data_IF_426934108302
#
_entry.id   IF_426934108302
#
_cell.length_a   1.000
_cell.length_b   1.000
_cell.length_c   1.000
_cell.angle_alpha   90.00
_cell.angle_beta   90.00
_cell.angle_gamma   90.00
#
_symmetry.space_group_name_H-M   'P 1'
#
loop_
_entity.id
_entity.type
_entity.pdbx_description
1 polymer ?
#
# COMPACT_ATOMS: atom_id res chain seq x y z
N UNK A 1 -44.98 63.87 21.11
CA UNK A 1 -45.50 62.29 21.40
C UNK A 1 -46.03 61.59 20.51
N UNK A 2 -47.34 61.51 19.88
CA UNK A 2 -47.54 60.65 18.91
C UNK A 2 -46.00 60.79 17.80
N UNK A 3 -46.21 61.49 17.31
CA UNK A 3 -44.98 61.60 16.36
C UNK A 3 -43.46 60.65 16.44
N UNK A 4 -43.27 61.01 17.94
CA UNK A 4 -41.64 60.39 17.97
C UNK A 4 -42.05 59.17 18.35
N UNK A 5 -43.23 58.40 19.34
CA UNK A 5 -43.57 57.03 18.93
C UNK A 5 -43.58 56.57 17.45
N UNK A 6 -44.14 57.26 16.71
CA UNK A 6 -44.10 56.21 15.02
C UNK A 6 -42.86 56.35 14.87
N UNK A 7 -42.00 57.46 15.06
CA UNK A 7 -40.12 57.40 14.49
C UNK A 7 -39.76 56.18 15.29
N UNK A 8 -39.71 55.79 16.38
CA UNK A 8 -38.94 55.15 16.59
C UNK A 8 -39.66 53.55 16.39
N UNK A 9 -41.30 53.21 16.14
CA UNK A 9 -41.51 51.70 15.25
C UNK A 9 -40.94 52.06 13.79
N UNK A 10 -40.92 53.17 13.46
CA UNK A 10 -39.97 53.11 11.93
C UNK A 10 -38.40 52.33 11.96
N UNK A 11 -37.73 53.27 13.13
CA UNK A 11 -36.41 52.72 13.02
C UNK A 11 -36.48 51.79 13.65
N UNK A 12 -37.74 50.91 14.57
CA UNK A 12 -37.24 49.30 15.14
C UNK A 12 -37.69 48.45 13.83
N UNK A 13 -38.84 49.15 13.13
CA UNK A 13 -38.95 47.78 11.68
C UNK A 13 -38.01 48.06 10.79
N UNK A 14 -36.82 49.27 10.39
CA UNK A 14 -35.51 49.04 9.63
C UNK A 14 -34.89 48.21 9.99
N UNK A 15 -34.58 48.31 11.38
CA UNK A 15 -33.21 48.10 12.02
C UNK A 15 -33.60 45.93 11.87
N UNK A 16 -34.91 45.89 12.54
CA UNK A 16 -35.08 44.36 12.19
C UNK A 16 -35.26 43.99 10.66
N UNK A 17 -35.28 44.47 9.33
CA UNK A 17 -35.43 44.55 8.22
C UNK A 17 -33.50 44.02 7.95
N UNK A 18 -33.04 44.97 8.35
CA UNK A 18 -31.63 45.40 8.19
C UNK A 18 -30.88 43.40 8.73
N UNK A 19 -31.26 43.24 10.39
CA UNK A 19 -31.06 42.23 10.93
C UNK A 19 -31.00 41.22 10.07
N UNK A 20 -32.81 40.91 9.13
CA UNK A 20 -32.77 39.64 8.75
C UNK A 20 -32.35 39.91 7.54
N UNK A 21 -32.13 40.67 6.71
CA UNK A 21 -30.95 40.87 5.10
C UNK A 21 -29.84 40.19 5.77
N UNK A 22 -29.04 40.41 6.82
CA UNK A 22 -27.63 40.44 7.12
C UNK A 22 -28.02 38.39 7.60
N UNK A 23 -29.00 38.19 8.12
CA UNK A 23 -28.97 36.93 8.65
C UNK A 23 -29.07 35.94 7.20
N UNK A 24 -30.30 36.83 6.37
CA UNK A 24 -30.15 35.75 5.09
C UNK A 24 -28.92 35.58 4.01
N UNK A 25 -28.09 36.69 4.08
CA UNK A 25 -26.91 37.42 3.59
C UNK A 25 -25.88 36.43 3.67
N UNK A 26 -25.50 36.14 5.73
CA UNK A 26 -24.76 35.44 6.39
C UNK A 26 -25.22 33.54 5.74
N UNK A 27 -26.38 33.30 5.44
CA UNK A 27 -26.55 32.50 5.27
C UNK A 27 -26.66 32.02 3.46
N UNK A 28 -27.00 32.64 2.70
CA UNK A 28 -26.38 32.39 1.12
C UNK A 28 -25.41 32.74 1.21
N UNK A 29 -23.91 33.56 2.23
CA UNK A 29 -22.40 33.21 2.18
C UNK A 29 -22.38 31.53 2.41
N UNK A 30 -22.71 30.79 3.42
CA UNK A 30 -22.26 29.91 3.60
C UNK A 30 -22.61 28.78 2.99
N UNK A 31 -23.81 28.52 1.90
CA UNK A 31 -24.34 28.28 0.98
C UNK A 31 -23.41 28.06 -0.44
N UNK A 32 -23.12 29.59 -0.44
CA UNK A 32 -22.09 29.61 -1.63
C UNK A 32 -20.79 29.12 -1.49
N UNK A 33 -20.07 28.77 -0.23
CA UNK A 33 -18.90 28.18 0.35
C UNK A 33 -19.05 26.74 0.06
N UNK A 34 -19.83 26.27 0.73
CA UNK A 34 -20.45 24.57 0.78
C UNK A 34 -20.38 24.52 -0.60
N UNK A 35 -21.59 25.25 -1.43
CA UNK A 35 -21.05 24.58 -2.93
C UNK A 35 -19.66 24.52 -4.17
N UNK A 36 -18.94 25.49 -3.11
CA UNK A 36 -17.78 25.86 -3.93
C UNK A 36 -16.34 24.81 -3.28
N UNK A 37 -16.63 24.44 -2.09
CA UNK A 37 -16.32 23.19 -1.04
C UNK A 37 -16.78 21.76 -1.82
N UNK A 38 -18.02 21.81 -1.87
CA UNK A 38 -18.70 20.18 -2.68
C UNK A 38 -18.07 20.27 -4.20
N UNK A 39 -18.14 21.14 -4.86
CA UNK A 39 -17.20 21.49 -6.29
C UNK A 39 -15.92 20.95 -6.02
N UNK A 40 -14.75 21.66 -5.68
CA UNK A 40 -13.53 21.49 -5.22
C UNK A 40 -13.19 19.90 -4.92
N UNK A 41 -13.92 19.34 -3.95
CA UNK A 41 -13.72 17.94 -3.56
C UNK A 41 -14.18 16.95 -4.83
N UNK A 42 -15.61 17.20 -5.22
CA UNK A 42 -16.03 16.68 -6.49
C UNK A 42 -14.72 16.37 -7.28
N UNK A 43 -14.19 17.42 -8.06
CA UNK A 43 -13.11 17.74 -8.94
C UNK A 43 -11.92 16.87 -8.42
N UNK A 44 -11.64 16.83 -7.32
CA UNK A 44 -10.47 16.14 -6.82
C UNK A 44 -11.03 14.38 -6.84
N UNK A 45 -12.04 13.78 -6.54
CA UNK A 45 -12.49 12.82 -6.36
C UNK A 45 -12.61 11.91 -7.72
N UNK A 46 -12.77 13.20 -8.55
CA UNK A 46 -12.74 12.54 -10.26
C UNK A 46 -11.37 12.04 -10.85
N UNK A 47 -10.62 12.66 -9.76
CA UNK A 47 -8.97 12.86 -10.31
C UNK A 47 -8.41 11.59 -9.59
N UNK A 48 -8.65 11.24 -8.29
CA UNK A 48 -8.38 10.07 -7.47
C UNK A 48 -9.19 8.47 -7.92
N UNK A 49 -10.21 8.60 -8.65
CA UNK A 49 -10.89 8.22 -9.35
C UNK A 49 -10.36 7.01 -10.56
N UNK A 50 -9.49 8.63 -11.56
CA UNK A 50 -9.31 8.52 -13.23
C UNK A 50 -7.41 8.03 -12.73
N UNK A 51 -7.16 8.18 -11.32
CA UNK A 51 -5.71 7.95 -11.10
C UNK A 51 -5.71 6.15 -10.61
N UNK A 52 -6.81 5.92 -9.65
CA UNK A 52 -6.94 4.65 -9.13
C UNK A 52 -7.22 3.69 -10.28
N UNK A 53 -8.12 3.98 -11.26
CA UNK A 53 -7.87 3.32 -12.61
C UNK A 53 -6.78 3.30 -13.42
N UNK A 54 -6.15 3.70 -13.72
CA UNK A 54 -4.70 3.96 -14.67
C UNK A 54 -4.04 2.96 -13.20
N UNK A 55 -4.26 3.31 -11.96
CA UNK A 55 -3.20 2.79 -11.26
C UNK A 55 -3.70 0.97 -11.86
N UNK A 56 -4.78 0.75 -11.69
CA UNK A 56 -5.36 -0.97 -11.72
C UNK A 56 -4.88 -1.29 -13.20
N UNK A 57 -5.10 -0.87 -14.28
CA UNK A 57 -4.90 -1.01 -15.54
C UNK A 57 -2.91 -1.65 -15.52
N UNK A 58 -2.55 -0.79 -15.04
CA UNK A 58 -0.76 -0.85 -15.08
C UNK A 58 -0.64 -2.27 -13.81
N UNK A 59 -1.13 -2.08 -12.74
CA UNK A 59 -0.97 -3.42 -12.02
C UNK A 59 -1.57 -4.53 -12.65
N UNK A 60 -2.95 -4.60 -13.41
CA UNK A 60 -3.08 -5.83 -13.99
C UNK A 60 -2.13 -6.36 -14.82
N UNK A 61 -2.01 -5.00 -16.08
CA UNK A 61 -0.39 -5.66 -17.30
C UNK A 61 0.78 -5.96 -16.18
N UNK A 62 0.87 -5.63 -15.17
CA UNK A 62 2.04 -5.84 -14.36
C UNK A 62 2.19 -7.30 -14.23
N UNK A 63 1.07 -7.64 -13.59
CA UNK A 63 0.80 -9.03 -12.77
C UNK A 63 0.34 -10.20 -14.17
N UNK A 64 -0.25 -9.74 -15.13
CA UNK A 64 -0.31 -10.81 -16.46
C UNK A 64 1.57 -11.01 -16.98
N UNK A 65 2.29 -9.45 -17.38
CA UNK A 65 3.27 -9.85 -17.42
C UNK A 65 4.39 -11.00 -16.39
N UNK A 66 3.89 -10.68 -15.14
CA UNK A 66 4.94 -11.36 -14.37
C UNK A 66 4.23 -12.96 -14.08
N UNK A 67 3.15 -12.96 -14.26
CA UNK A 67 2.26 -14.48 -14.44
C UNK A 67 3.07 -15.61 -15.45
N UNK A 68 3.30 -14.84 -16.71
CA UNK A 68 4.21 -14.79 -18.02
C UNK A 68 5.78 -15.40 -17.78
N UNK A 69 6.20 -14.84 -17.02
CA UNK A 69 7.61 -14.79 -16.98
C UNK A 69 7.95 -15.70 -16.01
N UNK A 70 7.08 -15.98 -14.54
CA UNK A 70 7.56 -16.45 -14.11
C UNK A 70 6.32 -17.88 -13.39
N UNK A 71 6.47 -18.88 -14.52
CA UNK A 71 6.02 -20.21 -14.53
C UNK A 71 6.70 -20.91 -13.35
N UNK A 72 5.92 -20.72 -11.93
CA UNK A 72 6.60 -21.70 -10.65
C UNK A 72 5.74 -23.05 -10.38
N UNK A 73 6.97 -24.00 -9.90
CA UNK A 73 6.56 -25.35 -9.72
C UNK A 73 5.15 -25.21 -8.97
N UNK A 74 4.48 -26.10 -8.79
CA UNK A 74 2.93 -26.37 -7.66
C UNK A 74 3.76 -26.49 -6.27
N UNK A 75 2.52 -25.40 -5.31
CA UNK A 75 2.69 -25.14 -4.12
C UNK A 75 3.03 -26.16 -3.25
N UNK A 76 2.80 -27.62 -3.14
CA UNK A 76 3.36 -28.49 -2.61
C UNK A 76 4.86 -28.93 -2.79
N UNK A 77 5.65 -29.05 -4.13
CA UNK A 77 6.22 -29.27 -4.42
C UNK A 77 7.41 -28.82 -3.47
N UNK A 78 8.55 -29.65 -3.03
CA UNK A 78 9.33 -29.53 -1.89
C UNK A 78 11.20 -28.85 -2.56
N UNK A 79 11.18 -27.97 -2.52
CA UNK A 79 12.94 -27.75 -2.67
C UNK A 79 13.91 -27.55 -1.36
N UNK A 80 15.06 -28.04 -1.82
CA UNK A 80 16.13 -27.44 -0.68
C UNK A 80 17.38 -26.89 -1.75
N UNK A 81 17.63 -25.56 -0.32
CA UNK A 81 18.58 -24.91 -0.80
C UNK A 81 19.69 -25.32 0.23
N UNK A 82 21.23 -25.25 -0.18
CA UNK A 82 22.14 -25.42 0.42
C UNK A 82 22.79 -24.03 0.70
N UNK A 83 22.62 -23.25 2.27
CA UNK A 83 23.13 -22.36 2.33
C UNK A 83 24.40 -22.37 3.23
N UNK A 84 25.98 -21.95 3.04
CA UNK A 84 26.90 -21.80 3.70
C UNK A 84 27.01 -23.49 4.44
N UNK A 85 26.87 -24.81 3.47
CA UNK A 85 26.84 -26.27 4.30
C UNK A 85 25.82 -26.36 4.81
N UNK A 86 24.55 -25.96 5.51
CA UNK A 86 23.41 -25.89 5.79
C UNK A 86 22.22 -26.65 4.77
N UNK A 87 21.19 -27.40 4.80
CA UNK A 87 20.52 -27.72 4.05
C UNK A 87 19.42 -27.10 4.73
N UNK A 88 18.66 -26.11 4.08
CA UNK A 88 17.04 -25.96 4.11
C UNK A 88 16.09 -26.69 3.66
N UNK A 89 15.08 -26.90 3.84
CA UNK A 89 13.73 -27.92 2.67
C UNK A 89 12.44 -27.41 3.24
N UNK A 90 12.00 -26.84 2.08
CA UNK A 90 10.74 -25.71 2.44
C UNK A 90 9.84 -26.21 0.89
N UNK A 91 8.06 -26.20 0.88
CA UNK A 91 7.56 -26.01 -0.03
C UNK A 91 7.72 -25.08 -1.42
N UNK A 92 7.10 -24.79 -1.97
CA UNK A 92 7.45 -23.91 -3.50
C UNK A 92 6.65 -23.01 -3.06
N UNK A 93 5.68 -23.38 -2.08
CA UNK A 93 4.80 -21.95 -1.74
C UNK A 93 5.56 -21.05 -0.40
N UNK A 94 6.28 -21.49 0.56
CA UNK A 94 6.81 -20.92 1.50
C UNK A 94 8.31 -19.92 1.09
N UNK A 95 9.24 -20.65 -0.12
CA UNK A 95 10.02 -19.61 -0.86
C UNK A 95 9.69 -18.35 -1.88
N UNK A 96 8.31 -18.98 -2.41
CA UNK A 96 8.04 -18.02 -3.62
C UNK A 96 6.78 -16.72 -2.37
N UNK A 97 6.85 -17.23 -1.39
CA UNK A 97 5.95 -15.82 -0.58
C UNK A 97 6.25 -14.45 -0.66
N UNK A 98 7.79 -14.32 -1.41
CA UNK A 98 8.42 -13.25 -1.75
C UNK A 98 8.57 -13.59 -3.61
N UNK A 99 7.93 -13.24 -3.84
CA UNK A 99 7.93 -13.62 -5.61
C UNK A 99 8.70 -13.25 -6.51
N UNK A 100 9.30 -11.89 -6.27
CA UNK A 100 10.76 -11.18 -7.01
C UNK A 100 11.76 -11.54 -6.52
N UNK A 101 12.52 -12.94 -5.42
CA UNK A 101 13.16 -12.66 -4.87
C UNK A 101 13.94 -13.98 -5.31
N UNK A 102 15.20 -14.03 -5.61
CA UNK A 102 15.99 -14.99 -5.83
C UNK A 102 15.63 -16.69 -5.77
N UNK A 103 15.11 -16.47 -4.33
CA UNK A 103 14.14 -17.71 -4.11
C UNK A 103 13.37 -18.37 -4.71
N UNK A 104 12.48 -17.27 -4.61
CA UNK A 104 11.31 -17.62 -5.97
C UNK A 104 11.52 -17.84 -7.11
N UNK A 105 12.50 -17.19 -7.81
CA UNK A 105 13.49 -17.80 -9.23
C UNK A 105 13.46 -19.50 -9.25
N UNK A 106 13.92 -19.95 -8.16
CA UNK A 106 14.63 -21.02 -8.78
C UNK A 106 13.73 -21.90 -8.19
N UNK A 107 12.42 -21.67 -8.02
CA UNK A 107 11.17 -22.71 -7.66
C UNK A 107 10.20 -22.56 -9.00
N UNK A 108 10.68 -22.06 -10.34
CA UNK A 108 9.98 -22.27 -11.51
C UNK A 108 10.60 -23.43 -12.26
N UNK A 109 9.44 -23.46 -13.18
CA UNK A 109 10.27 -24.68 -14.22
C UNK A 109 11.13 -24.48 -15.00
N UNK A 110 12.04 -23.12 -15.22
CA UNK A 110 13.20 -22.96 -15.93
C UNK A 110 13.98 -21.90 -15.04
N UNK A 111 14.57 -22.42 -13.90
CA UNK A 111 15.47 -22.26 -13.10
C UNK A 111 17.03 -21.51 -13.20
N UNK A 112 17.00 -19.74 -13.60
CA UNK A 112 18.67 -19.38 -13.92
C UNK A 112 19.64 -20.04 -13.40
N UNK A 113 19.62 -20.39 -12.36
CA UNK A 113 20.93 -21.42 -11.71
C UNK A 113 20.70 -23.19 -11.57
N UNK A 114 21.59 -23.29 -11.73
CA UNK A 114 21.42 -25.35 -12.25
C UNK A 114 21.89 -26.31 -10.24
N UNK A 115 21.13 -26.60 -10.51
CA UNK A 115 21.55 -27.36 -9.00
C UNK A 115 22.73 -28.29 -9.12
N UNK A 116 23.07 -28.81 -7.88
CA UNK A 116 23.86 -29.92 -7.79
C UNK A 116 23.70 -31.07 -7.96
N UNK A 117 24.32 -32.00 -8.04
CA UNK A 117 23.75 -33.27 -8.50
C UNK A 117 22.58 -34.22 -7.52
N UNK A 118 22.40 -33.58 -6.83
CA UNK A 118 21.50 -33.86 -5.60
C UNK A 118 20.30 -32.80 -5.80
N UNK A 119 19.90 -32.17 -6.79
CA UNK A 119 18.57 -31.20 -7.15
C UNK A 119 18.83 -29.83 -6.06
N UNK A 120 19.84 -29.80 -5.02
CA UNK A 120 20.20 -28.18 -4.14
C UNK A 120 20.61 -27.19 -4.35
N UNK A 121 20.02 -26.09 -4.56
CA UNK A 121 20.85 -24.82 -5.19
C UNK A 121 21.34 -24.53 -4.10
N UNK A 122 22.98 -24.32 -4.10
CA UNK A 122 23.75 -23.67 -3.55
C UNK A 122 24.04 -22.31 -3.20
N UNK A 123 24.37 -21.66 -1.96
CA UNK A 123 24.48 -20.42 -1.76
C UNK A 123 25.73 -20.22 -0.85
N UNK A 124 26.69 -19.38 -1.02
CA UNK A 124 27.59 -19.34 -0.32
C UNK A 124 27.43 -18.06 0.85
N UNK A 125 26.09 -18.34 1.82
CA UNK A 125 25.89 -17.26 2.48
C UNK A 125 25.79 -17.88 4.23
N UNK A 126 25.66 -16.84 5.20
CA UNK A 126 25.71 -17.60 6.57
C UNK A 126 23.80 -18.04 7.27
N UNK A 127 24.49 -19.26 7.09
CA UNK A 127 23.15 -20.03 7.47
C UNK A 127 22.50 -19.68 8.64
N UNK A 128 22.86 -19.04 9.59
CA UNK A 128 22.30 -18.64 10.79
C UNK A 128 21.28 -17.68 10.29
N UNK A 129 21.96 -16.31 10.09
CA UNK A 129 20.80 -15.35 9.38
C UNK A 129 19.86 -15.42 8.55
N UNK A 130 20.12 -17.04 7.51
CA UNK A 130 19.15 -17.45 6.58
C UNK A 130 18.19 -17.79 7.39
N UNK A 131 18.36 -18.36 9.10
CA UNK A 131 17.88 -18.98 9.48
C UNK A 131 16.73 -18.05 10.05
N UNK A 132 16.75 -16.62 10.27
CA UNK A 132 15.97 -15.47 10.51
C UNK A 132 15.15 -15.44 8.88
N UNK A 133 15.35 -15.34 7.71
CA UNK A 133 14.86 -14.99 6.36
C UNK A 133 13.94 -16.23 6.39
N UNK A 134 14.76 -17.18 6.37
CA UNK A 134 13.27 -18.65 6.56
C UNK A 134 12.48 -18.94 7.29
N UNK A 135 12.59 -17.86 8.74
CA UNK A 135 11.51 -17.96 9.92
C UNK A 135 10.49 -16.79 9.08
N UNK A 136 10.84 -16.18 8.93
CA UNK A 136 9.90 -14.76 8.01
C UNK A 136 9.19 -14.92 6.81
N UNK A 137 9.74 -16.09 5.85
CA UNK A 137 8.72 -16.69 5.01
C UNK A 137 8.10 -17.53 5.45
N UNK A 138 7.77 -18.43 6.37
CA UNK A 138 6.86 -19.08 7.55
C UNK A 138 5.97 -18.34 7.98
N UNK A 139 6.44 -17.59 8.93
CA UNK A 139 5.52 -16.95 9.86
C UNK A 139 5.43 -15.48 9.74
N UNK A 140 5.40 -14.47 9.04
CA UNK A 140 6.18 -14.02 8.79
C UNK A 140 6.67 -12.48 9.93
N UNK A 141 7.49 -13.71 10.71
CA UNK A 141 7.78 -13.23 12.26
C UNK A 141 9.22 -12.92 11.92
N UNK A 142 8.91 -11.51 12.51
CA UNK A 142 10.74 -10.73 12.21
C UNK A 142 11.22 -10.90 13.90
N UNK A 143 12.59 -10.67 13.47
CA UNK A 143 12.99 -10.76 15.13
C UNK A 143 12.94 -8.82 15.97
N UNK A 144 12.75 -9.39 17.04
CA UNK A 144 12.44 -7.80 18.43
C UNK A 144 14.01 -7.12 18.10
N UNK A 145 15.01 -7.58 17.90
CA UNK A 145 15.94 -6.75 18.18
C UNK A 145 16.85 -6.19 17.03
N UNK A 146 16.60 -5.05 16.80
CA UNK A 146 16.94 -4.06 16.43
C UNK A 146 18.30 -4.02 15.44
N UNK A 147 19.13 -4.90 16.17
CA UNK A 147 20.74 -5.15 15.95
C UNK A 147 20.65 -6.25 15.06
N UNK A 148 19.81 -7.05 15.12
CA UNK A 148 19.52 -8.32 13.98
C UNK A 148 19.01 -8.04 12.99
N UNK A 149 18.01 -6.87 13.24
CA UNK A 149 17.03 -6.48 12.00
C UNK A 149 18.34 -6.16 11.27
N UNK A 150 19.14 -4.69 11.38
CA UNK A 150 20.06 -4.25 10.85
C UNK A 150 21.36 -5.28 10.27
N UNK A 151 21.36 -6.33 11.06
CA UNK A 151 22.42 -7.47 9.94
C UNK A 151 21.96 -8.65 9.36
N UNK A 152 20.73 -8.60 9.48
CA UNK A 152 19.43 -9.10 8.44
C UNK A 152 19.65 -8.28 7.16
N UNK A 153 19.73 -6.91 7.19
CA UNK A 153 19.31 -6.03 5.73
C UNK A 153 20.76 -6.12 4.96
N UNK A 154 21.71 -6.09 6.07
CA UNK A 154 23.16 -5.47 5.51
C UNK A 154 23.77 -7.04 4.72
N UNK A 155 23.55 -8.19 5.24
CA UNK A 155 23.83 -8.81 4.81
C UNK A 155 22.66 -10.39 4.20
N UNK A 156 21.55 -9.45 3.37
CA UNK A 156 20.82 -9.76 2.27
C UNK A 156 21.02 -9.27 0.80
N UNK A 157 21.57 -7.92 1.25
CA UNK A 157 21.60 -7.14 -0.28
C UNK A 157 23.12 -7.62 -0.73
N UNK A 158 23.73 -8.25 -2.17
CA UNK A 158 24.52 -8.41 -2.45
C UNK A 158 24.28 -8.97 -3.69
#
# INVERSE_FOLDING_TARGET
>A
MEEDIVKYQNDWETLEKEENAVGEWCNEFKLRVLAQEKKKLSEEWVQIEKQQQAYEKDRVAFEKLVQEKFEFLPDDTVVSFNIGGKLFKSTVKVWTRDRFSILAQLCTAKPKLTADSRGHFFFDRDWWIFKLIYAFLRDKTLPTSIDTLRIMKRRIIV
#
